data_IF_672214958122
#
_entry.id   IF_672214958122
#
_cell.length_a   1.000
_cell.length_b   1.000
_cell.length_c   1.000
_cell.angle_alpha   90.00
_cell.angle_beta   90.00
_cell.angle_gamma   90.00
#
_symmetry.space_group_name_H-M   'P 1'
#
loop_
_entity.id
_entity.type
_entity.pdbx_description
1 polymer ?
#
# COMPACT_ATOMS: atom_id res chain seq x y z
N UNK A 1 4.90 -0.15 -36.20
CA UNK A 1 4.48 1.29 -35.98
C UNK A 1 3.16 1.11 -34.63
N UNK A 2 3.62 1.26 -33.51
CA UNK A 2 2.50 1.03 -32.78
C UNK A 2 1.94 2.35 -32.57
N UNK A 3 0.56 2.48 -32.83
CA UNK A 3 0.21 3.89 -33.44
C UNK A 3 -0.39 4.58 -31.75
N UNK A 4 -0.11 5.47 -31.29
CA UNK A 4 -0.17 6.24 -30.17
C UNK A 4 -1.84 6.51 -29.87
N UNK A 5 -2.12 5.64 -28.83
CA UNK A 5 -3.35 5.77 -28.66
C UNK A 5 -3.80 6.85 -27.38
N UNK A 6 -4.05 8.42 -27.98
CA UNK A 6 -4.34 9.21 -27.32
C UNK A 6 -5.71 8.62 -26.76
N UNK A 7 -6.36 8.97 -25.67
CA UNK A 7 -7.36 8.55 -24.79
C UNK A 7 -8.53 10.02 -25.21
N UNK A 8 -10.01 9.68 -25.27
CA UNK A 8 -10.76 10.91 -25.57
C UNK A 8 -10.51 11.81 -24.30
N UNK A 9 -10.50 13.12 -24.43
CA UNK A 9 -10.33 13.95 -23.33
C UNK A 9 -11.96 13.76 -22.25
N UNK A 10 -12.66 13.36 -22.71
CA UNK A 10 -14.01 12.72 -21.37
C UNK A 10 -13.46 11.49 -20.32
N UNK A 11 -12.51 10.88 -21.12
CA UNK A 11 -12.06 9.86 -20.25
C UNK A 11 -10.79 10.10 -19.72
N UNK A 12 -10.13 10.81 -19.91
CA UNK A 12 -9.22 11.63 -19.32
C UNK A 12 -10.02 12.51 -17.91
N UNK A 13 -10.46 13.48 -18.36
CA UNK A 13 -11.44 13.96 -17.27
C UNK A 13 -11.99 13.03 -16.13
N UNK A 14 -12.65 11.82 -16.78
CA UNK A 14 -13.42 10.79 -16.00
C UNK A 14 -12.18 10.32 -15.14
N UNK A 15 -11.07 9.88 -15.52
CA UNK A 15 -9.56 9.53 -14.71
C UNK A 15 -9.62 10.09 -13.81
N UNK A 16 -9.38 12.19 -14.29
CA UNK A 16 -8.50 12.49 -13.36
C UNK A 16 -9.59 12.98 -11.91
N UNK A 17 -11.18 12.73 -12.49
CA UNK A 17 -11.78 13.10 -11.62
C UNK A 17 -11.61 11.97 -10.24
N UNK A 18 -11.89 10.52 -10.58
CA UNK A 18 -11.22 9.16 -10.47
C UNK A 18 -10.54 9.30 -8.99
N UNK A 19 -9.17 10.01 -9.59
CA UNK A 19 -8.19 10.15 -9.24
C UNK A 19 -8.07 10.89 -7.86
N UNK A 20 -8.48 12.45 -7.71
CA UNK A 20 -8.61 13.14 -7.00
C UNK A 20 -9.99 12.83 -5.91
N UNK A 21 -11.15 11.50 -6.34
CA UNK A 21 -11.46 11.67 -5.31
C UNK A 21 -10.77 10.61 -4.76
N UNK A 22 -10.24 9.91 -5.05
CA UNK A 22 -9.39 9.11 -4.00
C UNK A 22 -8.59 9.85 -2.88
N UNK A 23 -7.53 10.88 -3.36
CA UNK A 23 -6.87 11.37 -2.97
C UNK A 23 -7.60 12.21 -1.77
N UNK A 24 -8.52 12.77 -1.94
CA UNK A 24 -9.67 13.45 -0.79
C UNK A 24 -10.26 12.19 0.16
N UNK A 25 -10.34 10.81 -0.33
CA UNK A 25 -10.60 10.14 0.12
C UNK A 25 -9.58 9.29 1.42
N UNK A 26 -8.16 9.26 0.79
CA UNK A 26 -7.01 9.40 1.93
C UNK A 26 -6.80 10.32 2.91
N UNK A 27 -7.05 11.46 2.68
CA UNK A 27 -7.03 12.94 3.30
C UNK A 27 -7.82 12.79 4.52
N UNK A 28 -9.42 12.65 3.56
CA UNK A 28 -10.25 12.55 5.30
C UNK A 28 -10.05 11.37 6.03
N UNK A 29 -9.81 10.28 5.48
CA UNK A 29 -9.19 9.59 6.75
C UNK A 29 -8.11 9.27 7.47
N UNK A 30 -6.97 10.56 7.25
CA UNK A 30 -6.02 11.12 7.93
C UNK A 30 -6.31 11.73 8.75
N UNK A 31 -7.01 12.65 8.35
CA UNK A 31 -7.83 13.97 9.09
C UNK A 31 -8.81 13.30 10.36
N UNK A 32 -9.44 12.59 10.55
CA UNK A 32 -9.97 11.50 11.26
C UNK A 32 -9.09 10.64 12.47
N UNK A 33 -7.91 9.80 11.43
CA UNK A 33 -7.04 9.18 12.50
C UNK A 33 -6.16 9.97 13.40
N UNK A 34 -6.17 11.40 13.00
CA UNK A 34 -5.15 12.48 13.73
C UNK A 34 -6.55 12.61 14.66
N UNK A 35 -7.17 13.15 14.72
CA UNK A 35 -8.53 13.30 16.01
C UNK A 35 -8.14 12.06 17.03
N UNK A 36 -8.67 10.84 16.35
CA UNK A 36 -8.88 10.02 17.39
C UNK A 36 -7.61 9.92 18.31
N UNK A 37 -6.43 9.55 17.38
CA UNK A 37 -5.00 9.65 18.02
C UNK A 37 -4.55 10.41 19.46
N UNK A 38 -5.53 11.62 19.63
CA UNK A 38 -6.10 12.60 20.73
C UNK A 38 -5.89 11.84 21.99
N UNK A 39 -6.53 10.26 22.03
CA UNK A 39 -6.59 9.49 23.35
C UNK A 39 -5.60 8.89 22.96
N UNK A 40 -5.42 8.63 24.71
CA UNK A 40 -3.58 7.70 25.03
C UNK A 40 -3.70 6.87 24.68
N UNK A 41 -4.77 5.73 24.37
CA UNK A 41 -4.43 4.70 24.08
C UNK A 41 -3.85 4.26 22.07
N UNK A 42 -5.04 5.13 21.57
CA UNK A 42 -4.52 4.74 20.30
C UNK A 42 -3.63 5.77 20.27
N UNK A 43 -2.90 6.86 20.51
CA UNK A 43 -1.55 7.08 20.36
C UNK A 43 -0.52 6.26 20.59
N UNK A 44 -0.24 5.53 21.90
CA UNK A 44 0.74 4.22 22.57
C UNK A 44 0.03 3.25 21.18
N UNK A 45 -0.92 2.73 20.74
CA UNK A 45 -0.82 1.92 19.86
C UNK A 45 -0.62 2.31 18.35
N UNK A 46 -0.55 3.65 18.09
CA UNK A 46 0.50 4.27 16.52
C UNK A 46 1.89 4.32 17.23
N UNK A 47 2.41 4.70 18.15
CA UNK A 47 3.49 4.97 18.62
C UNK A 47 4.25 3.47 18.31
N UNK A 48 3.67 2.53 18.91
CA UNK A 48 4.33 1.00 18.70
C UNK A 48 4.59 0.40 17.37
N UNK A 49 3.17 1.12 16.51
CA UNK A 49 3.44 0.73 14.74
C UNK A 49 4.49 1.37 14.51
N UNK A 50 4.20 2.91 14.50
CA UNK A 50 5.45 3.94 14.04
C UNK A 50 7.48 3.22 14.06
N UNK A 51 7.05 2.52 15.56
CA UNK A 51 8.29 2.01 16.02
C UNK A 51 9.36 1.05 14.55
N UNK A 52 8.19 0.16 14.11
CA UNK A 52 8.50 -0.51 12.88
C UNK A 52 8.67 0.07 11.60
N UNK A 53 8.26 1.22 11.25
CA UNK A 53 8.51 1.95 9.72
C UNK A 53 9.15 3.01 10.04
N UNK A 54 10.12 3.42 10.75
CA UNK A 54 10.72 4.49 10.65
C UNK A 54 11.60 5.33 9.21
N UNK A 55 11.67 4.21 8.47
CA UNK A 55 11.78 4.63 7.14
C UNK A 55 10.63 5.33 6.23
N UNK A 56 9.31 5.13 6.72
CA UNK A 56 8.20 5.81 6.10
C UNK A 56 7.96 7.32 6.80
N UNK A 57 7.50 8.35 5.72
CA UNK A 57 7.45 9.28 6.80
C UNK A 57 6.23 9.52 7.79
N UNK A 58 5.58 10.27 8.22
CA UNK A 58 4.41 10.27 9.09
C UNK A 58 2.85 10.06 8.01
N UNK A 59 3.22 10.62 7.01
CA UNK A 59 1.27 10.25 6.20
C UNK A 59 1.69 9.06 5.96
N UNK A 60 2.46 8.38 5.47
CA UNK A 60 2.52 7.08 4.82
C UNK A 60 2.47 5.89 6.36
N UNK A 61 3.56 5.94 7.48
CA UNK A 61 2.92 5.41 8.51
C UNK A 61 1.45 5.49 9.28
N UNK A 62 0.60 6.95 9.56
CA UNK A 62 -0.57 6.37 9.56
C UNK A 62 -1.33 5.92 8.75
N UNK A 63 -1.46 6.64 7.47
CA UNK A 63 -2.39 5.59 6.44
C UNK A 63 -2.16 4.00 6.36
N UNK A 64 -1.00 3.57 7.03
CA UNK A 64 -0.75 2.41 6.71
C UNK A 64 -1.40 1.90 8.09
N UNK A 65 -1.55 2.14 9.23
CA UNK A 65 -1.78 2.00 10.66
C UNK A 65 -3.29 2.00 10.13
N UNK A 66 -3.89 2.95 9.67
CA UNK A 66 -5.37 3.08 9.67
C UNK A 66 -6.32 1.76 9.08
N UNK A 67 -5.13 1.76 7.77
CA UNK A 67 -5.66 0.47 6.82
C UNK A 67 -5.30 -0.61 7.62
N UNK A 68 -4.05 -0.79 8.17
CA UNK A 68 -4.04 -2.08 8.41
C UNK A 68 -2.89 -2.05 9.86
N UNK A 69 -3.42 -2.25 11.14
CA UNK A 69 -2.43 -1.64 12.30
C UNK A 69 -1.46 -3.21 12.73
N UNK A 70 -1.73 -4.08 12.23
CA UNK A 70 -1.48 -5.35 12.34
C UNK A 70 0.20 -5.44 10.99
N UNK A 71 0.15 -4.91 10.27
CA UNK A 71 1.19 -4.48 9.01
C UNK A 71 2.51 -4.79 9.95
N UNK A 72 3.00 -5.54 9.16
CA UNK A 72 4.61 -5.73 9.58
C UNK A 72 5.66 -5.45 8.72
N UNK A 73 5.61 -5.40 7.10
CA UNK A 73 6.20 -5.00 6.38
C UNK A 73 5.24 -4.68 5.27
N UNK A 74 5.45 -3.54 4.56
CA UNK A 74 4.86 -3.03 3.74
C UNK A 74 5.48 -2.93 2.40
N UNK A 75 5.72 -4.04 1.27
CA UNK A 75 6.32 -3.53 0.07
C UNK A 75 5.28 -3.87 -1.09
N UNK A 76 5.92 -3.75 -2.39
CA UNK A 76 5.56 -3.98 -3.81
C UNK A 76 5.46 -5.44 -4.39
N UNK A 77 4.99 -5.90 -4.76
CA UNK A 77 4.41 -7.36 -5.41
C UNK A 77 5.80 -8.24 -6.01
N UNK A 78 6.28 -7.09 -6.49
CA UNK A 78 7.91 -7.79 -7.29
C UNK A 78 8.87 -7.95 -6.05
N UNK A 79 8.56 -7.56 -5.25
CA UNK A 79 9.52 -7.30 -3.87
C UNK A 79 9.45 -8.53 -3.25
N UNK A 80 7.78 -8.98 -3.20
CA UNK A 80 8.04 -10.39 -2.58
C UNK A 80 7.96 -11.55 -2.79
N UNK A 81 7.80 -11.26 -3.98
CA UNK A 81 8.53 -12.40 -5.37
C UNK A 81 10.02 -12.43 -5.05
N UNK A 82 10.70 -11.24 -5.11
CA UNK A 82 12.15 -11.38 -4.72
C UNK A 82 12.74 -12.02 -3.48
N UNK A 83 11.91 -11.66 -2.46
CA UNK A 83 11.93 -12.25 -1.22
C UNK A 83 11.68 -13.88 -1.09
N UNK A 84 11.24 -14.42 -2.23
CA UNK A 84 10.78 -15.70 -2.32
C UNK A 84 9.48 -16.06 -1.28
N UNK A 85 8.26 -14.91 -1.58
CA UNK A 85 7.45 -15.02 -0.59
C UNK A 85 6.18 -14.50 -1.33
N UNK A 86 5.16 -14.93 -1.13
CA UNK A 86 3.47 -15.13 -2.07
C UNK A 86 2.98 -14.51 -1.38
N UNK A 87 2.42 -13.24 -2.26
CA UNK A 87 0.92 -12.42 -1.48
C UNK A 87 -0.11 -13.49 -1.63
N UNK A 88 -1.14 -13.82 -0.19
CA UNK A 88 -2.44 -14.18 -0.35
C UNK A 88 -3.21 -14.44 -1.42
N UNK A 89 -3.93 -15.08 -2.08
CA UNK A 89 -4.84 -15.04 -2.90
C UNK A 89 -5.93 -14.10 -1.83
N UNK A 90 -6.69 -12.88 -2.04
CA UNK A 90 -7.54 -12.04 -1.74
C UNK A 90 -7.10 -11.48 -1.31
N UNK A 91 -5.81 -10.76 -0.79
CA UNK A 91 -5.32 -9.73 -0.26
C UNK A 91 -5.64 -8.55 -0.68
N UNK A 92 -6.10 -7.19 -0.36
CA UNK A 92 -6.10 -6.19 -0.77
C UNK A 92 -4.84 -5.57 -0.44
N UNK A 93 -4.82 -4.53 -1.37
CA UNK A 93 -3.63 -3.80 -0.91
C UNK A 93 -3.39 -2.28 -0.48
N UNK A 94 -2.64 -2.11 0.04
CA UNK A 94 -2.75 -0.92 0.89
C UNK A 94 -1.87 0.77 0.19
N UNK A 95 -2.70 1.52 0.55
CA UNK A 95 -2.87 2.59 -0.03
C UNK A 95 -1.33 3.46 0.62
N UNK A 96 -0.78 4.03 -0.18
CA UNK A 96 0.35 5.10 0.30
C UNK A 96 0.25 6.21 -0.33
N UNK A 97 0.46 7.19 0.18
CA UNK A 97 0.58 9.28 -0.33
C UNK A 97 1.86 8.43 -0.34
N UNK A 98 2.08 9.20 -2.07
CA UNK A 98 3.24 9.46 -3.19
C UNK A 98 3.23 10.74 -3.32
N UNK A 99 4.16 11.66 -3.99
CA UNK A 99 4.16 12.83 -4.84
C UNK A 99 3.88 12.40 -6.01
N UNK A 100 2.68 13.24 -6.51
CA UNK A 100 2.60 13.14 -7.78
C UNK A 100 3.41 13.86 -8.67
N UNK A 101 4.27 12.74 -9.33
CA UNK A 101 5.82 13.08 -10.43
C UNK A 101 4.62 13.95 -11.64
N UNK A 102 4.76 15.24 -11.62
CA UNK A 102 4.62 16.13 -13.49
C UNK A 102 4.42 14.71 -14.36
N UNK A 103 3.15 14.52 -14.73
CA UNK A 103 3.44 13.55 -15.94
C UNK A 103 4.50 12.98 -16.76
N UNK A 104 5.54 12.09 -16.60
CA UNK A 104 6.67 12.12 -17.22
C UNK A 104 6.23 11.85 -18.67
N UNK A 105 7.34 11.98 -19.87
CA UNK A 105 6.85 12.08 -21.01
C UNK A 105 6.78 9.79 -21.04
N UNK A 106 6.02 9.88 -22.06
CA UNK A 106 5.42 8.10 -22.24
C UNK A 106 6.87 7.29 -22.01
N UNK A 107 7.45 7.05 -21.18
CA UNK A 107 7.81 5.72 -20.97
C UNK A 107 7.52 4.28 -20.57
N UNK A 108 7.91 3.36 -21.10
CA UNK A 108 6.85 2.66 -21.11
C UNK A 108 7.21 1.68 -19.84
N UNK A 109 7.48 2.62 -18.45
CA UNK A 109 7.45 2.12 -17.45
C UNK A 109 5.90 3.05 -16.67
N UNK A 110 4.69 2.48 -16.83
CA UNK A 110 3.75 3.25 -16.21
C UNK A 110 4.37 3.95 -14.84
N UNK A 111 3.33 4.80 -14.28
CA UNK A 111 3.68 5.41 -12.82
C UNK A 111 3.03 4.56 -12.06
N UNK A 112 3.80 3.04 -11.51
CA UNK A 112 3.60 2.14 -11.25
C UNK A 112 3.08 2.30 -9.97
N UNK A 113 1.18 2.14 -9.53
CA UNK A 113 0.55 2.59 -8.34
C UNK A 113 1.22 1.61 -7.52
N UNK A 114 1.89 1.90 -6.73
CA UNK A 114 2.57 1.13 -5.39
C UNK A 114 1.83 1.21 -4.68
N UNK A 115 0.83 -0.35 -4.72
CA UNK A 115 0.48 -1.24 -4.36
C UNK A 115 1.34 -2.20 -3.52
N UNK A 116 1.18 -1.79 -2.12
CA UNK A 116 1.81 -2.29 -0.90
C UNK A 116 1.50 -3.59 0.01
N UNK A 117 1.61 -4.78 -0.61
CA UNK A 117 0.72 -5.84 -0.08
C UNK A 117 1.57 -6.30 1.92
N UNK A 118 0.66 -6.57 2.68
CA UNK A 118 0.90 -7.62 3.30
C UNK A 118 1.54 -9.19 3.22
N UNK A 119 2.75 -9.44 3.80
CA UNK A 119 2.84 -11.19 3.50
C UNK A 119 2.82 -11.08 5.07
N UNK A 120 2.57 -12.39 5.48
CA UNK A 120 3.23 -12.68 6.80
C UNK A 120 4.15 -13.85 6.59
N UNK A 121 4.87 -14.44 7.26
CA UNK A 121 5.96 -15.49 6.58
C UNK A 121 4.60 -16.72 6.63
N UNK A 122 5.15 -17.37 5.32
CA UNK A 122 4.90 -18.45 5.39
C UNK A 122 5.23 -19.59 6.13
N UNK A 123 4.69 -19.94 7.03
CA UNK A 123 4.87 -21.17 7.57
C UNK A 123 4.86 -22.78 6.45
N UNK A 124 5.93 -22.99 5.77
CA UNK A 124 6.09 -24.42 5.40
C UNK A 124 4.84 -24.82 5.26
N UNK A 125 3.78 -25.34 4.22
CA UNK A 125 3.19 -26.88 3.82
C UNK A 125 3.78 -28.11 5.03
N UNK A 126 3.00 -28.00 5.93
CA UNK A 126 3.53 -29.13 7.23
C UNK A 126 4.59 -30.05 6.69
N UNK A 127 5.85 -30.15 6.87
CA UNK A 127 6.58 -31.53 6.82
C UNK A 127 5.61 -32.31 7.82
N UNK A 128 5.41 -34.03 7.11
CA UNK A 128 4.83 -34.71 7.46
C UNK A 128 5.95 -35.56 7.93
N UNK A 129 5.99 -35.39 9.35
CA UNK A 129 6.69 -36.11 10.44
C UNK A 129 6.68 -37.54 10.32
N UNK A 130 6.58 -38.82 9.59
CA UNK A 130 6.60 -39.85 9.50
C UNK A 130 6.90 -40.41 10.90
N UNK A 131 6.36 -40.96 11.76
CA UNK A 131 6.72 -41.22 12.81
C UNK A 131 7.82 -42.85 12.59
N UNK A 132 9.08 -43.21 13.52
CA UNK A 132 9.83 -44.04 12.93
C UNK A 132 9.55 -45.19 14.04
N UNK A 133 9.13 -46.34 13.00
CA UNK A 133 8.73 -47.33 13.68
C UNK A 133 10.12 -48.41 12.38
#
# INVERSE_FOLDING_TARGET
>A
MAGERVLPEEELARRREVAAARVRASHDLMVAGVRDLVTGKDCAAYLRFAARFLSYSFNNSMLIFLQRPDATMVTGYRAWQQLGLQVRRGEKGIARSSPRSPAAAPTDKAPGRQVCMVGRQAHPPGRQVHPAG
#
